data_IF_952473444858
#
_entry.id   IF_952473444858
#
_cell.length_a   1.000
_cell.length_b   1.000
_cell.length_c   1.000
_cell.angle_alpha   90.00
_cell.angle_beta   90.00
_cell.angle_gamma   90.00
#
_symmetry.space_group_name_H-M   'P 1'
#
loop_
_entity.id
_entity.type
_entity.pdbx_description
1 polymer ?
#
# COMPACT_ATOMS: atom_id res chain seq x y z
N UNK A 1 -7.11 65.65 -38.71
CA UNK A 1 -5.48 65.94 -37.85
C UNK A 1 -4.56 64.57 -37.86
N UNK A 2 -3.50 64.15 -38.73
CA UNK A 2 -2.10 64.74 -39.30
C UNK A 2 -1.52 65.34 -37.67
N UNK A 3 -0.37 64.79 -37.22
CA UNK A 3 0.49 64.96 -37.77
C UNK A 3 1.76 63.54 -36.76
N UNK A 4 2.22 62.48 -37.96
CA UNK A 4 3.85 62.63 -38.39
C UNK A 4 5.09 62.64 -37.53
N UNK A 5 5.75 61.53 -37.68
CA UNK A 5 7.13 61.00 -37.39
C UNK A 5 7.90 61.88 -36.76
N UNK A 6 9.27 60.97 -35.76
CA UNK A 6 10.82 61.05 -36.30
C UNK A 6 11.06 59.55 -35.83
N UNK A 7 12.39 59.73 -36.54
CA UNK A 7 13.15 58.44 -36.44
C UNK A 7 14.20 58.28 -35.47
N UNK A 8 15.19 57.91 -34.74
CA UNK A 8 16.37 57.98 -34.53
C UNK A 8 16.74 56.48 -34.10
N UNK A 9 17.87 55.97 -34.68
CA UNK A 9 18.66 54.92 -35.12
C UNK A 9 19.87 54.65 -33.87
N UNK A 10 19.99 53.66 -33.93
CA UNK A 10 21.64 53.69 -33.10
C UNK A 10 21.36 53.09 -31.96
N UNK A 11 22.58 52.01 -31.22
CA UNK A 11 22.77 50.75 -32.24
C UNK A 11 22.84 49.66 -31.71
N UNK A 12 23.36 48.25 -32.16
CA UNK A 12 23.38 46.96 -31.62
C UNK A 12 24.60 46.43 -30.62
N UNK A 13 24.38 46.62 -29.52
CA UNK A 13 25.76 46.62 -28.49
C UNK A 13 25.50 45.13 -28.30
N UNK A 14 25.84 44.34 -29.04
CA UNK A 14 26.48 42.34 -29.31
C UNK A 14 27.05 42.43 -27.59
N UNK A 15 26.04 42.00 -26.83
CA UNK A 15 26.68 41.38 -25.16
C UNK A 15 26.65 39.81 -25.73
N UNK A 16 27.96 39.41 -25.60
CA UNK A 16 28.42 38.35 -25.18
C UNK A 16 27.85 37.37 -24.19
N UNK A 17 26.66 37.02 -23.81
CA UNK A 17 25.98 36.03 -22.89
C UNK A 17 27.24 34.99 -23.11
N UNK A 18 27.71 34.70 -22.33
CA UNK A 18 28.31 33.56 -22.11
C UNK A 18 26.88 32.68 -21.28
N UNK A 19 26.85 31.48 -21.70
CA UNK A 19 25.67 30.59 -21.48
C UNK A 19 26.91 30.11 -20.55
N UNK A 20 26.79 30.23 -19.12
CA UNK A 20 26.70 29.02 -18.41
C UNK A 20 26.32 27.85 -18.43
N UNK A 21 25.70 27.14 -19.11
CA UNK A 21 25.26 25.84 -18.98
C UNK A 21 25.69 24.83 -17.82
N UNK A 22 25.76 25.57 -16.76
CA UNK A 22 25.28 24.73 -15.06
C UNK A 22 24.45 24.05 -15.46
N UNK A 23 25.57 22.77 -15.51
CA UNK A 23 24.67 21.24 -14.86
C UNK A 23 23.89 21.48 -13.76
N UNK A 24 23.10 21.10 -14.37
CA UNK A 24 21.48 20.69 -13.61
C UNK A 24 21.44 19.51 -14.10
N UNK A 25 21.98 18.21 -13.93
CA UNK A 25 21.77 17.17 -14.03
C UNK A 25 20.93 16.64 -12.58
N UNK A 26 19.72 16.14 -12.97
CA UNK A 26 18.91 16.13 -11.81
C UNK A 26 19.38 14.81 -10.94
N UNK A 27 19.60 14.24 -10.30
CA UNK A 27 20.36 13.45 -9.65
C UNK A 27 18.36 12.42 -10.09
N UNK A 28 18.70 11.47 -10.63
CA UNK A 28 17.05 10.48 -10.38
C UNK A 28 18.01 9.37 -9.41
N UNK A 29 16.85 9.43 -8.39
CA UNK A 29 17.11 8.16 -7.70
C UNK A 29 16.89 7.10 -8.43
N UNK A 30 17.43 5.69 -8.26
CA UNK A 30 16.88 4.54 -8.76
C UNK A 30 15.97 4.51 -8.80
N UNK A 31 15.05 3.90 -9.98
CA UNK A 31 14.21 3.33 -10.15
C UNK A 31 13.90 1.76 -9.27
N UNK A 32 12.41 1.94 -8.34
CA UNK A 32 12.46 0.80 -7.39
C UNK A 32 11.71 -0.40 -8.79
N UNK A 33 11.83 -1.46 -8.30
CA UNK A 33 11.13 -2.66 -8.86
C UNK A 33 10.42 -2.20 -10.41
N UNK A 34 11.47 -2.68 -11.06
CA UNK A 34 11.38 -1.83 -12.63
C UNK A 34 10.24 -2.05 -13.17
N UNK A 35 9.13 -1.08 -13.54
CA UNK A 35 7.75 -0.76 -13.82
C UNK A 35 6.85 -2.05 -14.17
N UNK A 36 7.19 -3.06 -15.41
CA UNK A 36 6.71 -4.22 -15.40
C UNK A 36 6.61 -5.26 -14.20
N UNK A 37 7.33 -5.11 -12.77
CA UNK A 37 7.25 -5.65 -11.64
C UNK A 37 6.03 -5.39 -10.72
N UNK A 38 6.09 -4.21 -10.40
CA UNK A 38 5.14 -3.46 -9.83
C UNK A 38 3.89 -3.87 -10.31
N UNK A 39 3.59 -3.66 -11.94
CA UNK A 39 2.10 -4.09 -12.15
C UNK A 39 1.87 -5.95 -12.11
N UNK A 40 3.20 -6.61 -12.33
CA UNK A 40 2.66 -7.61 -12.10
C UNK A 40 2.29 -8.18 -10.55
N UNK A 41 2.69 -7.86 -9.76
CA UNK A 41 2.39 -8.22 -8.44
C UNK A 41 1.32 -7.69 -8.06
N UNK A 42 0.54 -6.42 -8.68
CA UNK A 42 -0.76 -5.97 -8.65
C UNK A 42 -1.50 -6.50 -9.12
N UNK A 43 -1.71 -6.94 -10.66
CA UNK A 43 -2.17 -7.76 -11.00
C UNK A 43 -2.80 -9.78 -10.64
N UNK A 44 -1.45 -10.18 -9.85
CA UNK A 44 -1.57 -11.03 -9.96
C UNK A 44 -2.03 -11.39 -8.55
N UNK A 45 -1.80 -10.26 -7.56
CA UNK A 45 -2.40 -9.68 -6.36
C UNK A 45 -4.21 -9.85 -6.10
N UNK A 46 -4.66 -9.19 -7.55
CA UNK A 46 -6.40 -8.75 -7.64
C UNK A 46 -6.78 -9.38 -8.66
N UNK A 47 -6.83 -10.64 -9.27
CA UNK A 47 -7.43 -11.45 -10.23
C UNK A 47 -8.89 -11.38 -10.31
N UNK A 48 -9.48 -11.03 -9.44
CA UNK A 48 -11.24 -11.28 -9.08
C UNK A 48 -11.51 -9.48 -9.13
N UNK A 49 -10.75 -8.48 -9.76
CA UNK A 49 -10.76 -6.99 -9.65
C UNK A 49 -11.79 -6.93 -11.47
N UNK A 50 -12.43 -6.00 -11.81
CA UNK A 50 -12.90 -5.10 -12.99
C UNK A 50 -11.50 -4.96 -13.80
N UNK A 51 -11.38 -4.97 -14.64
CA UNK A 51 -10.27 -4.81 -15.68
C UNK A 51 -10.28 -3.34 -15.78
N UNK A 52 -11.08 -2.73 -15.98
CA UNK A 52 -10.57 -1.40 -15.83
C UNK A 52 -10.00 -0.10 -14.26
N UNK A 53 -10.69 -0.91 -13.61
CA UNK A 53 -10.28 -0.51 -12.20
C UNK A 53 -8.81 -0.91 -11.59
N UNK A 54 -8.91 -2.42 -11.89
CA UNK A 54 -7.27 -2.86 -12.20
C UNK A 54 -5.88 -2.13 -12.59
N UNK A 55 -6.22 -1.62 -13.83
CA UNK A 55 -5.50 -0.68 -15.25
C UNK A 55 -5.35 0.35 -14.36
N UNK A 56 -6.51 0.94 -13.59
CA UNK A 56 -6.50 2.24 -12.87
C UNK A 56 -5.33 1.72 -11.44
N UNK A 57 -5.44 1.13 -11.13
CA UNK A 57 -4.74 0.98 -9.57
C UNK A 57 -3.43 0.33 -10.34
N UNK A 58 -3.01 -0.05 -11.27
CA UNK A 58 -2.15 -0.33 -11.83
C UNK A 58 -0.96 0.69 -12.60
N UNK A 59 -1.91 1.96 -13.46
CA UNK A 59 -1.41 3.11 -13.20
C UNK A 59 -0.85 3.86 -12.16
N UNK A 60 -1.70 4.18 -11.08
CA UNK A 60 -1.60 4.95 -9.81
C UNK A 60 -0.26 4.10 -9.33
N UNK A 61 -0.18 3.04 -9.22
CA UNK A 61 0.84 2.19 -8.82
C UNK A 61 2.28 2.79 -9.52
N UNK A 62 2.10 3.23 -10.76
CA UNK A 62 3.27 3.44 -11.66
C UNK A 62 3.62 5.13 -11.31
N UNK A 63 2.59 5.95 -11.79
CA UNK A 63 2.25 6.96 -11.26
C UNK A 63 3.59 7.59 -10.16
N UNK A 64 3.99 6.49 -9.44
CA UNK A 64 4.90 7.08 -8.44
C UNK A 64 6.69 7.12 -8.97
N UNK A 65 6.54 6.42 -9.53
CA UNK A 65 8.14 6.09 -10.17
C UNK A 65 8.17 7.14 -11.04
N UNK A 66 7.30 8.19 -10.97
CA UNK A 66 7.62 9.61 -12.64
C UNK A 66 7.23 10.90 -11.98
N UNK A 67 8.19 11.83 -12.73
CA UNK A 67 8.25 13.18 -12.65
C UNK A 67 8.97 13.38 -11.06
N UNK A 68 8.10 14.08 -10.49
CA UNK A 68 8.96 14.53 -9.12
C UNK A 68 8.50 13.56 -8.23
N UNK A 69 7.85 12.74 -8.05
CA UNK A 69 7.28 11.53 -7.40
C UNK A 69 8.12 10.66 -7.48
N UNK A 70 9.57 10.55 -8.25
CA UNK A 70 10.67 9.09 -8.37
C UNK A 70 11.71 9.89 -7.26
N UNK A 71 11.53 11.17 -6.68
CA UNK A 71 12.38 11.69 -5.63
C UNK A 71 11.76 11.89 -4.30
N UNK A 72 10.59 11.29 -3.84
CA UNK A 72 10.44 11.35 -2.62
C UNK A 72 10.34 9.73 -1.49
N UNK A 73 10.97 9.81 -1.12
CA UNK A 73 11.55 8.62 -0.47
C UNK A 73 10.70 8.10 0.45
N UNK A 74 9.19 8.83 1.22
CA UNK A 74 8.60 8.33 1.84
C UNK A 74 7.45 7.70 0.73
N UNK A 75 7.76 7.77 -0.18
CA UNK A 75 6.59 6.98 -1.30
C UNK A 75 7.41 5.51 -1.84
N UNK A 76 8.51 5.33 -2.00
CA UNK A 76 9.80 4.52 -2.24
C UNK A 76 10.11 3.52 -0.97
N UNK A 77 9.44 3.65 0.36
CA UNK A 77 10.02 3.40 1.48
C UNK A 77 11.89 3.26 1.74
N UNK A 78 12.28 4.47 1.09
CA UNK A 78 13.97 4.53 1.04
C UNK A 78 14.03 5.49 2.42
N UNK A 79 15.58 5.75 2.37
CA UNK A 79 16.48 6.55 3.38
C UNK A 79 16.13 6.54 4.20
N UNK A 80 15.63 5.40 5.09
CA UNK A 80 15.31 4.79 6.82
C UNK A 80 13.88 5.38 6.62
N UNK A 81 13.11 5.83 6.14
CA UNK A 81 12.25 6.95 6.39
C UNK A 81 10.89 5.91 6.46
N UNK A 82 10.78 4.79 7.27
CA UNK A 82 9.61 4.07 7.38
C UNK A 82 8.59 5.04 8.41
N UNK A 83 8.50 5.45 9.36
CA UNK A 83 7.72 6.31 9.94
C UNK A 83 6.79 7.96 8.47
N UNK A 84 7.95 8.06 7.84
CA UNK A 84 6.89 8.90 6.79
C UNK A 84 6.37 8.08 5.76
N UNK A 85 7.07 6.75 5.39
CA UNK A 85 6.17 5.80 4.61
C UNK A 85 4.77 5.49 4.98
N UNK A 86 4.85 4.82 6.30
CA UNK A 86 3.82 4.31 7.24
C UNK A 86 2.77 5.77 7.04
N UNK A 87 3.17 6.47 7.29
CA UNK A 87 2.49 8.24 7.33
C UNK A 87 2.02 8.88 6.44
N UNK A 88 2.10 8.29 5.08
CA UNK A 88 2.06 8.51 3.28
C UNK A 88 1.16 7.08 3.29
N UNK A 89 1.54 5.98 3.49
CA UNK A 89 0.08 5.34 3.48
C UNK A 89 -1.03 5.29 4.23
N UNK A 90 -1.01 6.03 5.29
CA UNK A 90 -2.07 6.11 6.25
C UNK A 90 -2.74 7.20 5.52
N UNK A 91 -1.89 8.30 4.82
CA UNK A 91 -3.13 9.73 4.06
C UNK A 91 -3.49 9.25 3.11
N UNK A 92 -3.12 7.85 2.47
CA UNK A 92 -3.24 7.83 0.73
C UNK A 92 -5.10 6.81 1.57
N UNK A 93 -4.50 6.14 2.46
CA UNK A 93 -5.91 5.40 3.03
C UNK A 93 -7.13 6.46 2.88
N UNK A 94 -6.82 7.38 3.75
CA UNK A 94 -8.45 8.78 4.37
C UNK A 94 -8.72 8.87 2.86
N UNK A 95 -7.62 9.72 1.89
CA UNK A 95 -7.96 10.14 0.79
C UNK A 95 -8.71 9.36 -0.16
N UNK A 96 -8.71 7.65 -0.08
CA UNK A 96 -9.08 6.93 -0.53
C UNK A 96 -10.41 6.72 -0.51
N UNK A 97 -10.56 6.70 1.08
CA UNK A 97 -12.02 6.46 1.76
C UNK A 97 -12.51 7.60 1.50
N UNK A 98 -12.35 8.64 1.40
CA UNK A 98 -13.01 10.14 1.03
C UNK A 98 -13.12 10.22 -0.15
N UNK A 99 -12.65 9.77 -1.40
CA UNK A 99 -13.02 9.56 -2.73
C UNK A 99 -14.00 8.75 -2.98
N UNK A 100 -13.75 7.42 -2.56
CA UNK A 100 -15.07 6.66 -2.76
C UNK A 100 -16.04 6.87 -1.84
N UNK A 101 -16.20 7.91 -0.69
CA UNK A 101 -17.74 8.36 0.00
C UNK A 101 -18.44 9.47 -1.38
N UNK A 102 -17.06 10.37 -1.82
CA UNK A 102 -17.78 11.21 -2.57
C UNK A 102 -17.14 11.57 -3.76
N UNK A 103 -17.22 10.71 -4.60
CA UNK A 103 -16.30 10.27 -6.13
C UNK A 103 -16.62 11.76 -6.79
N UNK A 104 -15.00 12.28 -7.70
CA UNK A 104 -15.50 13.39 -8.40
C UNK A 104 -16.05 13.24 -9.37
N UNK A 105 -17.05 13.31 -10.22
CA UNK A 105 -17.49 13.16 -11.73
C UNK A 105 -16.30 13.88 -12.64
N UNK A 106 -15.26 14.61 -12.31
CA UNK A 106 -14.23 14.77 -13.13
C UNK A 106 -12.81 13.78 -12.55
N UNK A 107 -12.89 13.21 -11.79
CA UNK A 107 -11.86 11.64 -11.80
C UNK A 107 -12.54 10.77 -11.13
N UNK A 108 -13.46 10.19 -12.05
CA UNK A 108 -14.38 8.96 -11.28
C UNK A 108 -13.67 7.68 -10.61
N UNK A 109 -11.99 7.79 -11.06
CA UNK A 109 -10.75 7.05 -10.80
C UNK A 109 -10.16 7.33 -9.86
N UNK A 110 -10.06 8.78 -9.03
CA UNK A 110 -8.90 9.28 -8.63
C UNK A 110 -8.83 7.75 -7.18
N UNK A 111 -10.22 7.49 -6.57
CA UNK A 111 -9.99 6.51 -5.64
C UNK A 111 -9.12 5.00 -5.49
N UNK A 112 -8.95 4.51 -7.35
CA UNK A 112 -8.79 3.47 -7.50
C UNK A 112 -7.07 4.01 -7.50
N UNK A 113 -6.75 4.81 -8.25
CA UNK A 113 -5.55 5.40 -8.38
C UNK A 113 -4.53 6.15 -7.33
N UNK A 114 -4.97 6.52 -6.45
CA UNK A 114 -4.98 6.62 -4.67
C UNK A 114 -4.54 5.49 -4.02
N UNK A 115 -5.35 4.38 -4.36
CA UNK A 115 -4.94 2.93 -3.84
C UNK A 115 -3.76 1.69 -4.30
N UNK A 116 -3.53 2.43 -6.13
CA UNK A 116 -2.54 2.24 -6.53
C UNK A 116 -0.77 2.89 -5.75
N UNK A 117 -1.26 4.13 -5.32
CA UNK A 117 -0.27 4.60 -4.93
C UNK A 117 0.08 4.02 -3.32
N UNK A 118 -0.60 3.42 -2.87
CA UNK A 118 -0.43 2.75 -1.42
C UNK A 118 0.32 1.48 -1.91
N UNK A 119 -0.15 0.74 -2.81
CA UNK A 119 0.89 -0.39 -3.21
C UNK A 119 1.92 -0.32 -3.66
N UNK A 120 2.44 0.73 -4.08
CA UNK A 120 4.01 1.21 -4.58
C UNK A 120 4.57 1.17 -3.58
N UNK A 121 4.61 1.90 -2.46
CA UNK A 121 5.45 1.46 -0.99
C UNK A 121 5.44 0.46 -0.73
N UNK A 122 4.45 -0.47 -0.71
CA UNK A 122 3.87 -1.48 0.33
C UNK A 122 5.06 -2.44 -0.24
N UNK A 123 5.41 -2.17 -1.55
CA UNK A 123 5.95 -3.58 -2.50
C UNK A 123 7.50 -2.89 -2.88
N UNK A 124 7.56 -1.62 -2.64
CA UNK A 124 8.68 -0.98 -2.23
C UNK A 124 9.56 -1.33 -1.21
N UNK A 125 8.88 -1.59 0.10
CA UNK A 125 9.60 -2.10 1.08
C UNK A 125 10.08 -3.34 1.39
N UNK A 126 9.36 -3.95 0.64
CA UNK A 126 9.77 -5.84 0.98
C UNK A 126 11.15 -5.97 -0.40
N UNK A 127 11.46 -4.75 -1.59
CA UNK A 127 12.18 -4.72 -2.25
C UNK A 127 13.32 -4.05 -1.79
N UNK A 128 13.27 -3.34 -1.03
CA UNK A 128 14.46 -1.87 -0.56
C UNK A 128 14.63 -2.02 1.13
N UNK A 129 14.37 -2.83 1.65
CA UNK A 129 14.80 -3.17 2.86
C UNK A 129 15.46 -4.93 3.16
N UNK A 130 16.29 -4.73 4.35
CA UNK A 130 16.90 -6.04 4.76
C UNK A 130 15.55 -7.36 5.79
N UNK A 131 14.12 -6.78 5.58
CA UNK A 131 13.32 -7.69 5.52
C UNK A 131 13.53 -9.07 5.40
N UNK A 132 13.73 -9.41 3.34
CA UNK A 132 13.54 -10.88 3.04
C UNK A 132 15.38 -11.31 3.37
N UNK A 133 16.20 -10.88 2.85
CA UNK A 133 17.32 -11.77 2.64
C UNK A 133 17.92 -12.44 3.84
N UNK A 134 18.77 -13.01 3.73
CA UNK A 134 19.11 -14.46 4.39
C UNK A 134 20.06 -13.47 5.68
N UNK A 135 20.32 -13.98 6.63
CA UNK A 135 21.73 -13.22 7.33
C UNK A 135 22.98 -14.64 6.47
N UNK A 136 23.73 -12.87 6.67
CA UNK A 136 24.40 -11.97 6.73
C UNK A 136 23.45 -10.91 6.11
N UNK A 137 23.50 -11.37 4.71
CA UNK A 137 22.50 -9.67 3.65
C UNK A 137 21.10 -8.98 4.64
N UNK A 138 20.66 -9.79 5.15
CA UNK A 138 19.28 -9.33 5.87
C UNK A 138 18.71 -9.92 7.25
N UNK A 139 17.28 -10.20 7.16
CA UNK A 139 16.57 -10.31 8.74
C UNK A 139 16.40 -11.83 8.73
N UNK A 140 16.39 -12.12 7.37
CA UNK A 140 15.33 -13.54 7.31
C UNK A 140 14.06 -13.59 7.24
N UNK A 141 13.43 -12.70 7.39
CA UNK A 141 11.80 -13.08 8.42
C UNK A 141 11.03 -13.10 6.20
N UNK A 142 10.72 -14.37 6.75
CA UNK A 142 10.07 -15.03 5.50
C UNK A 142 9.01 -15.51 6.38
N UNK A 143 7.47 -15.11 5.50
CA UNK A 143 6.43 -16.25 6.05
C UNK A 143 5.38 -14.72 6.58
N UNK A 144 6.34 -13.49 6.46
CA UNK A 144 5.17 -12.75 7.77
C UNK A 144 5.42 -11.52 7.00
N UNK A 145 4.19 -10.42 7.64
CA UNK A 145 3.95 -9.33 6.25
C UNK A 145 4.83 -8.34 7.92
N UNK A 146 5.06 -7.02 7.45
CA UNK A 146 5.72 -5.89 8.54
C UNK A 146 4.33 -5.95 9.31
N UNK A 147 3.14 -5.38 8.80
CA UNK A 147 2.07 -4.80 9.39
C UNK A 147 1.17 -5.68 8.89
N UNK A 148 0.77 -6.37 9.90
CA UNK A 148 -0.65 -7.61 9.48
C UNK A 148 -1.63 -7.07 9.75
N UNK A 149 -1.41 -6.18 10.14
CA UNK A 149 -3.32 -5.17 11.04
C UNK A 149 -4.35 -5.00 9.76
N UNK A 150 -5.21 -4.41 10.59
CA UNK A 150 -6.56 -4.30 9.86
C UNK A 150 -6.98 -2.46 9.87
N UNK A 151 -6.17 -2.00 10.61
CA UNK A 151 -6.44 -0.69 10.47
C UNK A 151 -5.28 0.23 9.78
N UNK A 152 -5.52 1.64 10.40
CA UNK A 152 -3.73 2.35 9.53
C UNK A 152 -2.45 1.65 9.89
N UNK A 153 -1.82 1.60 9.02
CA UNK A 153 -0.18 1.28 9.67
C UNK A 153 -0.24 1.65 10.58
N UNK A 154 1.07 0.95 11.72
CA UNK A 154 1.34 1.52 12.83
C UNK A 154 2.79 2.57 12.39
N UNK A 155 2.66 3.46 13.07
CA UNK A 155 3.51 4.96 13.11
C UNK A 155 4.99 4.34 14.06
N UNK A 156 6.00 3.85 13.58
CA UNK A 156 7.00 3.46 14.23
C UNK A 156 7.60 4.71 14.65
N UNK A 157 8.39 4.54 15.90
CA UNK A 157 9.51 5.51 16.60
C UNK A 157 10.45 5.31 16.16
N UNK A 158 11.91 6.07 16.11
CA UNK A 158 12.93 5.67 15.87
C UNK A 158 12.96 4.53 16.91
N UNK A 159 14.16 3.65 16.78
CA UNK A 159 14.31 2.46 17.76
C UNK A 159 13.19 1.67 18.19
N UNK A 160 11.86 1.73 17.75
CA UNK A 160 11.43 1.05 18.68
C UNK A 160 11.33 -0.26 18.09
N UNK A 161 10.78 -1.62 19.15
CA UNK A 161 11.16 -2.69 19.04
C UNK A 161 9.82 -3.28 18.18
N UNK A 162 9.80 -4.00 16.71
CA UNK A 162 8.76 -4.64 16.16
C UNK A 162 8.99 -5.78 16.85
N UNK A 163 9.85 -6.96 16.81
CA UNK A 163 9.32 -8.19 17.37
C UNK A 163 10.61 -8.05 18.46
N UNK A 164 10.90 -9.19 19.45
CA UNK A 164 11.84 -9.62 20.36
C UNK A 164 12.72 -9.22 19.78
N UNK A 165 13.71 -9.47 18.65
CA UNK A 165 14.99 -9.10 18.79
C UNK A 165 15.42 -8.34 17.52
N UNK A 166 13.75 -7.90 17.09
CA UNK A 166 13.90 -6.62 15.74
C UNK A 166 13.69 -5.03 15.94
N UNK A 167 14.16 -4.22 15.88
CA UNK A 167 14.29 -2.69 16.37
C UNK A 167 14.16 -2.21 14.89
N UNK A 168 13.34 -0.98 14.64
CA UNK A 168 13.21 -0.09 13.50
C UNK A 168 14.56 0.99 13.63
N UNK A 169 15.32 0.89 12.33
CA UNK A 169 16.61 1.86 12.63
C UNK A 169 16.54 3.33 11.82
N UNK A 170 15.90 4.07 12.44
CA UNK A 170 15.57 5.80 11.74
C UNK A 170 16.18 6.53 12.66
N UNK A 171 17.25 7.48 12.13
CA UNK A 171 17.75 8.89 12.44
C UNK A 171 18.74 8.33 13.21
N UNK A 172 19.56 9.29 14.01
CA UNK A 172 20.68 8.59 14.60
C UNK A 172 20.29 8.75 15.88
N UNK A 173 20.79 7.63 16.84
CA UNK A 173 20.40 6.55 17.81
C UNK A 173 21.21 7.64 19.34
N UNK A 174 20.25 7.83 19.85
CA UNK A 174 20.23 8.82 21.13
C UNK A 174 20.97 8.14 22.46
N UNK A 175 21.72 8.42 22.90
CA UNK A 175 22.48 7.92 24.13
C UNK A 175 21.04 7.44 25.16
N UNK A 176 21.60 6.73 25.44
CA UNK A 176 22.40 5.68 25.62
C UNK A 176 22.56 4.26 24.54
N UNK A 177 21.39 4.43 23.72
CA UNK A 177 21.51 3.53 22.39
C UNK A 177 22.81 3.72 21.63
N UNK A 178 23.26 2.94 20.95
CA UNK A 178 24.16 2.84 19.99
C UNK A 178 23.91 2.15 18.61
N UNK A 179 24.02 2.01 17.50
CA UNK A 179 23.86 1.24 16.50
C UNK A 179 25.25 0.88 15.85
N UNK A 180 26.17 -0.40 15.57
CA UNK A 180 26.71 -0.72 14.75
C UNK A 180 26.45 -1.72 13.75
N UNK A 181 27.29 -1.27 12.79
CA UNK A 181 27.21 -2.89 11.61
C UNK A 181 28.12 -3.80 12.53
N UNK A 182 27.78 -4.97 12.25
CA UNK A 182 28.47 -6.32 12.28
C UNK A 182 30.34 -6.23 11.41
N UNK A 183 30.84 -6.53 12.38
CA UNK A 183 32.78 -6.77 11.23
C UNK A 183 33.23 -7.70 11.61
N UNK A 184 34.10 -8.34 10.95
CA UNK A 184 34.31 -9.96 10.50
C UNK A 184 36.01 -9.30 11.74
N UNK A 185 37.17 -10.77 11.96
CA UNK A 185 37.95 -10.72 12.45
C UNK A 185 39.06 -9.35 11.72
N UNK A 186 39.19 -9.11 10.70
CA UNK A 186 39.89 -8.44 9.80
C UNK A 186 39.14 -6.88 10.31
N UNK A 187 38.23 -6.51 10.79
CA UNK A 187 37.64 -5.23 10.87
C UNK A 187 36.67 -5.05 9.56
N UNK A 188 36.56 -5.39 8.85
CA UNK A 188 35.34 -5.37 7.47
C UNK A 188 34.11 -5.85 8.07
N UNK A 189 33.41 -4.42 7.25
CA UNK A 189 31.84 -5.15 7.58
C UNK A 189 31.27 -6.09 6.89
N UNK A 190 30.68 -7.56 7.96
CA UNK A 190 30.32 -8.69 7.89
C UNK A 190 28.46 -9.24 7.54
N UNK A 191 28.09 -7.96 7.84
CA UNK A 191 26.41 -7.72 7.71
C UNK A 191 26.09 -6.78 7.47
N UNK A 192 24.85 -6.50 6.27
CA UNK A 192 23.57 -5.02 6.31
C UNK A 192 22.85 -4.85 7.20
N UNK A 193 22.97 -5.95 8.29
CA UNK A 193 21.92 -5.76 9.37
C UNK A 193 22.76 -5.53 10.77
N UNK A 194 22.03 -4.14 11.25
CA UNK A 194 22.57 -3.56 11.77
C UNK A 194 22.72 -3.97 13.23
N UNK A 195 23.50 -3.76 13.87
CA UNK A 195 23.23 -4.04 15.54
C UNK A 195 22.87 -2.91 16.25
N UNK A 196 21.56 -2.86 17.02
CA UNK A 196 21.09 -2.30 18.06
C UNK A 196 21.52 -2.24 19.44
N UNK A 197 22.27 -1.63 19.95
CA UNK A 197 22.68 -2.42 21.46
C UNK A 197 21.95 -0.78 22.42
N UNK A 198 21.46 -1.81 23.05
CA UNK A 198 20.83 -1.04 24.58
C UNK A 198 20.87 -1.47 25.79
N UNK A 199 22.32 -0.71 26.73
CA UNK A 199 22.99 -1.17 27.44
C UNK A 199 22.19 -0.94 28.82
N UNK A 200 20.76 -0.63 28.80
CA UNK A 200 19.73 0.64 29.63
C UNK A 200 18.48 -0.57 29.88
N UNK A 201 18.50 -1.26 28.79
CA UNK A 201 17.15 -2.11 28.87
C UNK A 201 16.09 -1.06 28.49
N UNK A 202 16.02 0.34 28.00
CA UNK A 202 14.92 1.25 27.62
C UNK A 202 13.86 1.22 26.80
N UNK A 203 14.51 0.03 25.61
CA UNK A 203 13.30 0.11 24.77
C UNK A 203 12.45 -1.03 25.01
N UNK A 204 13.17 -2.09 26.31
CA UNK A 204 12.06 -3.43 26.06
C UNK A 204 12.14 -4.18 27.60
N UNK A 205 13.41 -3.90 28.35
CA UNK A 205 13.46 -4.75 29.30
C UNK A 205 14.35 -4.31 30.23
N UNK A 206 14.86 -4.44 31.79
CA UNK A 206 16.00 -3.37 32.47
C UNK A 206 16.91 -4.39 32.33
N UNK A 207 17.46 -4.95 30.92
CA UNK A 207 18.69 -5.52 31.18
C UNK A 207 19.41 -5.63 30.02
N UNK A 208 20.74 -5.44 29.73
CA UNK A 208 21.60 -4.78 28.53
C UNK A 208 20.89 -5.91 26.88
N UNK A 209 20.64 -5.63 26.38
CA UNK A 209 19.73 -6.14 25.14
C UNK A 209 20.57 -5.88 23.80
N UNK A 210 20.96 -6.61 22.99
CA UNK A 210 21.15 -6.47 21.68
C UNK A 210 20.42 -6.78 20.72
N UNK A 211 19.28 -5.95 19.36
CA UNK A 211 18.66 -6.38 18.48
C UNK A 211 19.01 -6.32 17.15
N UNK A 212 18.67 -7.20 16.59
CA UNK A 212 18.83 -6.94 14.58
C UNK A 212 18.45 -5.93 14.60
N UNK A 213 18.57 -4.83 13.80
CA UNK A 213 18.19 -3.50 12.96
C UNK A 213 17.27 -3.19 11.95
N UNK A 214 16.17 -3.40 11.32
CA UNK A 214 15.52 -2.92 10.18
C UNK A 214 16.08 -1.87 9.70
N UNK A 215 15.95 -2.04 8.13
CA UNK A 215 16.24 -0.47 8.11
C UNK A 215 16.30 -1.01 6.21
N UNK A 216 15.96 0.22 5.21
CA UNK A 216 15.79 0.61 4.16
C UNK A 216 17.01 1.10 3.56
N UNK A 217 17.34 0.72 2.13
CA UNK A 217 17.79 1.08 1.29
C UNK A 217 18.12 2.81 1.17
N UNK A 218 19.46 3.31 1.73
CA UNK A 218 18.89 4.91 0.94
C UNK A 218 18.70 4.98 -0.75
N UNK A 219 18.27 6.25 -1.03
CA UNK A 219 19.41 6.59 -2.29
C UNK A 219 20.24 7.63 -1.94
N UNK A 220 21.03 8.24 -3.08
CA UNK A 220 21.76 8.95 -2.75
C UNK A 220 21.50 9.89 -1.55
N UNK A 221 22.26 10.21 -0.47
CA UNK A 221 22.11 11.50 0.05
C UNK A 221 21.56 12.75 -0.03
N UNK A 222 20.61 13.51 -0.06
CA UNK A 222 20.33 15.05 -0.19
C UNK A 222 21.41 15.67 1.13
N UNK A 223 21.66 16.50 0.51
CA UNK A 223 22.39 17.21 1.98
C UNK A 223 21.78 18.33 2.92
N UNK A 224 21.29 17.76 4.38
CA UNK A 224 20.25 17.69 5.29
C UNK A 224 19.77 16.80 5.54
N UNK A 225 19.39 15.45 5.06
CA UNK A 225 18.81 14.20 5.42
C UNK A 225 19.24 13.22 6.16
N UNK A 226 19.02 13.72 7.52
CA UNK A 226 20.13 12.73 8.68
C UNK A 226 19.06 11.63 9.00
N UNK A 227 18.04 11.33 8.49
CA UNK A 227 17.11 9.63 8.58
C UNK A 227 17.79 8.92 8.74
N UNK A 228 18.79 8.44 8.07
CA UNK A 228 19.44 7.16 8.14
C UNK A 228 20.32 7.60 9.38
N UNK A 229 20.74 6.68 10.10
CA UNK A 229 22.10 6.60 10.78
C UNK A 229 23.49 6.91 10.09
N UNK A 230 24.22 7.87 11.44
CA UNK A 230 25.69 7.93 10.73
C UNK A 230 26.18 6.80 11.30
N UNK A 231 26.43 5.58 10.38
CA UNK A 231 27.31 4.62 10.62
C UNK A 231 28.68 5.47 10.98
N UNK A 232 29.45 6.20 12.15
CA UNK A 232 30.24 6.83 12.43
C UNK A 232 31.39 6.27 12.39
N UNK A 233 31.87 5.25 11.49
CA UNK A 233 33.33 4.59 11.64
C UNK A 233 33.46 3.49 10.27
N UNK A 234 34.06 4.27 9.36
CA UNK A 234 34.88 3.59 8.48
C UNK A 234 34.05 3.73 6.97
N UNK A 235 33.25 4.84 6.65
CA UNK A 235 33.17 5.64 5.29
C UNK A 235 34.61 6.20 5.05
N UNK A 236 35.39 5.64 5.32
CA UNK A 236 36.90 6.31 4.11
C UNK A 236 36.33 5.65 2.81
N UNK A 237 35.66 6.54 1.74
CA UNK A 237 35.79 6.57 0.64
C UNK A 237 37.14 6.89 -0.10
N UNK A 238 37.86 6.74 0.15
CA UNK A 238 39.47 7.15 -0.55
C UNK A 238 39.86 6.04 -0.51
N UNK A 239 39.68 4.15 0.17
CA UNK A 239 40.00 3.04 -0.20
C UNK A 239 38.49 1.90 -1.05
N UNK A 240 39.09 1.24 -2.33
CA UNK A 240 38.04 0.38 -3.11
C UNK A 240 37.47 -0.60 -1.97
N UNK A 241 37.74 -0.95 -0.72
CA UNK A 241 37.58 -2.22 -0.30
C UNK A 241 36.82 -1.66 0.75
N UNK A 242 36.05 -0.30 0.98
CA UNK A 242 35.06 -0.74 2.56
C UNK A 242 33.59 -0.84 2.15
N UNK A 243 32.93 -1.50 2.50
CA UNK A 243 31.42 -1.51 2.47
C UNK A 243 30.34 -0.68 3.27
N UNK A 244 30.65 0.58 2.68
CA UNK A 244 29.57 1.56 3.09
C UNK A 244 28.18 0.83 3.01
N UNK A 245 27.28 0.92 3.77
CA UNK A 245 26.12 0.83 3.21
C UNK A 245 25.77 1.76 2.26
N UNK A 246 26.17 0.98 0.87
CA UNK A 246 26.06 2.24 -0.21
C UNK A 246 24.25 2.42 -0.37
N UNK A 247 23.91 3.41 -0.23
CA UNK A 247 22.75 4.25 -0.50
C UNK A 247 22.50 4.43 -1.81
N UNK A 248 22.03 3.71 -2.71
CA UNK A 248 22.43 3.05 -4.24
C UNK A 248 22.75 4.57 -4.75
N UNK A 249 23.98 4.60 -5.34
CA UNK A 249 24.67 5.45 -6.50
C UNK A 249 23.65 5.21 -7.48
N UNK A 250 23.20 6.23 -8.06
CA UNK A 250 22.25 6.45 -9.56
C UNK A 250 23.72 6.03 -10.76
N UNK A 251 24.44 5.69 -10.48
CA UNK A 251 25.69 5.82 -11.72
C UNK A 251 26.62 5.09 -11.34
N UNK A 252 26.61 3.98 -11.88
CA UNK A 252 28.43 3.32 -12.61
C UNK A 252 28.15 2.24 -13.34
N UNK A 253 27.92 2.40 -14.63
CA UNK A 253 28.15 1.53 -15.29
C UNK A 253 29.45 0.62 -15.71
N UNK A 254 29.82 0.77 -14.33
CA UNK A 254 31.28 -0.19 -14.43
C UNK A 254 32.31 -0.48 -13.37
N UNK A 255 31.44 -0.32 -12.07
CA UNK A 255 31.67 -0.74 -10.42
C UNK A 255 31.22 -1.83 -10.33
N UNK A 256 31.96 -3.38 -10.46
CA UNK A 256 31.66 -4.06 -9.70
C UNK A 256 32.13 -4.42 -8.32
N UNK A 257 31.24 -3.02 -7.81
CA UNK A 257 31.32 -3.11 -6.60
C UNK A 257 30.53 -4.21 -5.59
N UNK A 258 31.36 -5.03 -4.98
CA UNK A 258 31.45 -6.16 -4.27
C UNK A 258 30.03 -5.78 -3.13
N UNK A 259 28.98 -5.53 -3.13
CA UNK A 259 28.26 -5.53 -2.13
C UNK A 259 28.49 -7.11 -1.02
N UNK A 260 28.95 -7.16 -0.84
CA UNK A 260 28.71 -8.27 0.26
C UNK A 260 29.17 -9.81 -0.35
N UNK A 261 29.39 -9.79 -1.51
CA UNK A 261 29.97 -10.63 -2.30
C UNK A 261 30.01 -10.42 -3.59
N UNK A 262 29.60 -9.40 -4.81
CA UNK A 262 29.35 -8.62 -5.79
C UNK A 262 27.74 -8.74 -6.02
N UNK A 263 27.18 -8.97 -5.44
CA UNK A 263 25.45 -8.58 -5.23
C UNK A 263 24.88 -8.67 -4.05
N UNK A 264 25.11 -7.84 -3.25
CA UNK A 264 24.01 -7.42 -1.68
C UNK A 264 23.62 -6.22 -2.07
N UNK A 265 22.56 -6.67 -2.81
CA UNK A 265 21.38 -5.76 -3.26
C UNK A 265 20.47 -5.70 -1.92
N UNK A 266 20.34 -5.08 -1.43
CA UNK A 266 19.24 -4.53 -0.49
C UNK A 266 17.96 -3.95 -1.56
N UNK A 267 18.37 -3.80 -2.67
CA UNK A 267 17.64 -3.57 -3.77
C UNK A 267 17.40 -4.80 -4.74
N UNK A 268 16.49 -5.34 -4.40
CA UNK A 268 15.27 -6.27 -4.69
C UNK A 268 15.37 -6.18 -6.45
N UNK A 269 14.84 -5.29 -6.91
CA UNK A 269 14.11 -4.85 -8.14
C UNK A 269 15.11 -5.57 -9.65
N UNK A 270 15.83 -6.52 -9.94
CA UNK A 270 16.06 -6.87 -10.74
C UNK A 270 15.65 -8.39 -10.42
N UNK A 271 15.03 -8.92 -11.78
CA UNK A 271 14.39 -10.70 -12.13
C UNK A 271 16.06 -11.24 -12.31
N UNK A 272 16.17 -12.43 -11.29
CA UNK A 272 17.33 -12.76 -10.95
C UNK A 272 17.51 -14.19 -9.81
N UNK A 273 18.65 -14.92 -9.63
CA UNK A 273 19.21 -15.45 -8.57
C UNK A 273 18.63 -14.67 -7.43
N UNK A 274 18.86 -15.67 -6.43
CA UNK A 274 18.77 -15.01 -4.82
C UNK A 274 17.65 -14.82 -4.52
N UNK A 275 17.00 -14.02 -3.57
CA UNK A 275 16.13 -13.46 -2.41
C UNK A 275 15.11 -12.94 -3.58
N UNK A 276 15.04 -12.61 -4.78
CA UNK A 276 14.07 -11.55 -5.65
C UNK A 276 12.91 -12.32 -5.26
N UNK A 277 12.59 -13.91 -5.92
CA UNK A 277 11.49 -14.63 -5.36
C UNK A 277 10.71 -14.47 -4.19
N UNK A 278 11.66 -14.37 -3.17
CA UNK A 278 10.38 -14.19 -1.58
C UNK A 278 10.24 -12.68 -1.39
N UNK A 279 11.31 -11.73 -2.17
CA UNK A 279 10.56 -11.01 -1.72
C UNK A 279 9.32 -10.39 -2.84
N UNK A 280 9.33 -10.49 -4.29
CA UNK A 280 8.15 -10.60 -4.66
C UNK A 280 6.64 -11.35 -4.33
N UNK A 281 7.38 -12.31 -3.97
CA UNK A 281 6.19 -13.13 -2.84
C UNK A 281 5.91 -12.48 -1.90
N UNK A 282 6.35 -11.77 -1.04
CA UNK A 282 6.03 -10.73 0.57
C UNK A 282 5.23 -9.70 -0.32
N UNK A 283 5.54 -9.12 -1.29
CA UNK A 283 4.89 -7.93 -1.73
C UNK A 283 3.55 -8.30 -2.36
N UNK A 284 3.90 -9.68 -3.57
CA UNK A 284 2.01 -10.06 -3.39
C UNK A 284 1.63 -10.03 -2.05
N UNK A 285 1.56 -10.77 -1.55
CA UNK A 285 1.06 -10.77 -0.04
C UNK A 285 0.70 -9.48 0.73
N UNK A 286 1.45 -8.72 0.67
CA UNK A 286 0.98 -7.69 1.44
C UNK A 286 -0.18 -6.80 0.59
N UNK A 287 0.05 -6.83 -1.03
CA UNK A 287 -0.79 -6.44 -1.45
C UNK A 287 -2.40 -7.02 -1.42
N UNK A 288 -2.16 -8.52 -1.41
CA UNK A 288 -3.26 -8.98 -1.03
C UNK A 288 -3.79 -8.58 0.29
N UNK A 289 -3.09 -8.16 1.64
CA UNK A 289 -3.73 -8.12 2.56
C UNK A 289 -4.09 -6.38 2.57
N UNK A 290 -3.46 -5.29 1.79
CA UNK A 290 -3.85 -4.22 1.65
C UNK A 290 -4.98 -3.75 1.33
N UNK A 291 -5.70 -4.71 0.22
CA UNK A 291 -7.05 -5.07 0.12
C UNK A 291 -7.60 -5.27 1.25
N UNK A 292 -7.66 -6.24 2.23
CA UNK A 292 -8.24 -6.58 3.44
C UNK A 292 -8.59 -5.40 3.67
N UNK A 293 -7.22 -4.82 4.59
CA UNK A 293 -7.08 -3.68 5.10
C UNK A 293 -7.99 -2.26 4.35
N UNK A 294 -8.26 -2.00 3.09
CA UNK A 294 -9.09 -1.23 3.02
C UNK A 294 -10.31 -1.32 2.90
N UNK A 295 -10.65 -2.74 2.49
CA UNK A 295 -12.33 -2.78 3.33
C UNK A 295 -12.85 -2.50 4.57
N UNK A 296 -11.56 -3.41 5.64
CA UNK A 296 -11.87 -2.60 7.08
C UNK A 296 -11.59 -1.24 7.26
N UNK A 297 -10.78 -0.33 6.45
CA UNK A 297 -10.65 1.07 6.77
C UNK A 297 -11.75 2.01 6.19
N UNK A 298 -12.59 1.63 5.05
CA UNK A 298 -13.10 1.69 4.55
C UNK A 298 -14.75 1.93 5.37
N UNK A 299 -15.13 0.41 6.45
CA UNK A 299 -15.90 0.70 7.41
C UNK A 299 -15.74 1.69 7.93
N UNK A 300 -14.36 1.64 8.51
CA UNK A 300 -13.96 2.27 10.01
C UNK A 300 -13.66 3.74 10.07
N UNK A 301 -13.63 4.17 8.66
CA UNK A 301 -13.35 5.60 8.12
C UNK A 301 -15.16 6.04 7.44
N UNK A 302 -15.87 5.28 7.58
CA UNK A 302 -17.03 5.27 6.66
C UNK A 302 -17.92 4.52 7.36
N UNK A 303 -18.43 4.53 8.80
CA UNK A 303 -20.04 3.77 9.27
C UNK A 303 -20.76 3.58 8.39
N UNK A 304 -21.13 4.50 7.31
CA UNK A 304 -22.37 4.17 6.37
C UNK A 304 -22.31 3.04 5.37
N UNK A 305 -20.69 2.58 5.42
CA UNK A 305 -20.93 1.46 4.26
C UNK A 305 -21.14 2.13 2.84
N UNK A 306 -21.09 3.14 2.79
CA UNK A 306 -21.24 3.83 1.06
C UNK A 306 -19.66 3.21 0.48
N UNK A 307 -18.64 3.58 1.25
CA UNK A 307 -17.11 3.50 0.43
C UNK A 307 -17.46 1.86 0.64
N UNK A 308 -16.89 1.01 1.75
CA UNK A 308 -16.84 -0.57 1.47
C UNK A 308 -17.75 -1.09 0.48
N UNK A 309 -19.39 -0.59 -0.19
CA UNK A 309 -20.45 -0.81 -1.18
C UNK A 309 -19.77 -0.61 -1.94
N UNK A 310 -19.25 1.00 -2.29
CA UNK A 310 -18.41 1.13 -3.79
C UNK A 310 -17.21 0.12 -3.97
N UNK A 311 -16.55 -0.33 -3.08
CA UNK A 311 -15.01 -1.39 -3.50
C UNK A 311 -15.78 -2.69 -3.84
N UNK A 312 -16.41 -3.32 -3.30
CA UNK A 312 -17.39 -4.23 -3.02
C UNK A 312 -18.23 -4.10 -4.54
N UNK A 313 -19.05 -3.76 -4.97
CA UNK A 313 -19.73 -3.01 -6.03
C UNK A 313 -19.11 -2.70 -7.35
N UNK A 314 -18.34 -2.02 -7.59
CA UNK A 314 -18.03 -0.93 -8.72
C UNK A 314 -16.30 -1.71 -8.75
N UNK A 315 -15.24 -2.11 -7.79
CA UNK A 315 -14.26 -2.65 -8.19
C UNK A 315 -14.23 -4.32 -8.53
N UNK A 316 -14.93 -4.35 -8.00
CA UNK A 316 -14.92 -6.07 -8.09
C UNK A 316 -15.63 -6.37 -9.62
N UNK A 317 -14.96 -7.78 -10.38
CA UNK A 317 -15.44 -7.93 -11.68
C UNK A 317 -17.03 -8.78 -11.44
N UNK A 318 -17.90 -9.18 -12.65
CA UNK A 318 -19.22 -9.24 -12.96
C UNK A 318 -19.22 -10.73 -12.69
N UNK A 319 -18.56 -11.75 -12.86
CA UNK A 319 -18.24 -12.60 -12.46
C UNK A 319 -17.44 -13.63 -11.54
N UNK A 320 -17.09 -12.68 -10.29
CA UNK A 320 -16.46 -13.52 -9.39
C UNK A 320 -17.17 -14.07 -8.27
N UNK A 321 -17.42 -15.31 -8.53
CA UNK A 321 -18.03 -16.49 -7.49
C UNK A 321 -17.72 -15.69 -5.73
N UNK A 322 -18.32 -16.00 -4.83
CA UNK A 322 -18.23 -15.37 -3.70
C UNK A 322 -16.71 -15.80 -2.97
N UNK A 323 -16.63 -16.86 -3.20
CA UNK A 323 -15.28 -16.95 -2.41
C UNK A 323 -13.81 -17.02 -3.29
N UNK A 324 -13.96 -16.01 -4.02
CA UNK A 324 -12.96 -15.32 -5.39
C UNK A 324 -12.56 -13.60 -4.52
N UNK A 325 -13.29 -13.23 -3.80
CA UNK A 325 -13.28 -11.99 -3.62
C UNK A 325 -12.28 -11.72 -1.99
N UNK A 326 -12.12 -12.92 -1.53
CA UNK A 326 -11.30 -13.11 -0.17
C UNK A 326 -10.14 -13.46 -0.66
N UNK A 327 -8.98 -13.48 -0.92
CA UNK A 327 -7.94 -13.66 -1.33
C UNK A 327 -7.00 -14.71 -0.35
N UNK A 328 -6.36 -15.65 -0.37
CA UNK A 328 -6.22 -16.81 0.40
C UNK A 328 -4.68 -16.46 1.14
N UNK A 329 -5.12 -16.82 2.02
CA UNK A 329 -4.02 -16.06 3.41
C UNK A 329 -3.82 -14.56 4.16
N UNK A 330 -4.97 -14.02 3.82
CA UNK A 330 -5.30 -12.34 3.83
C UNK A 330 -6.74 -13.04 5.46
N UNK A 331 -7.01 -11.67 6.13
CA UNK A 331 -7.42 -11.74 7.32
C UNK A 331 -9.33 -11.98 7.36
N UNK A 332 -9.47 -11.34 5.41
CA UNK A 332 -10.61 -11.24 5.09
C UNK A 332 -11.30 -13.31 4.78
N UNK A 333 -10.19 -13.25 4.81
CA UNK A 333 -10.30 -15.19 4.02
C UNK A 333 -10.89 -15.86 5.30
N UNK A 334 -11.09 -15.83 6.69
CA UNK A 334 -11.55 -16.63 7.37
C UNK A 334 -12.58 -17.40 7.63
N UNK A 335 -12.70 -18.81 7.35
CA UNK A 335 -13.45 -20.10 7.34
C UNK A 335 -13.91 -20.25 8.77
N UNK A 336 -14.64 -19.38 9.75
CA UNK A 336 -15.29 -19.54 10.48
C UNK A 336 -16.73 -20.30 10.51
N UNK A 337 -16.48 -21.46 11.72
CA UNK A 337 -18.33 -22.26 11.29
C UNK A 337 -19.17 -21.18 11.29
N UNK A 338 -19.85 -21.79 10.15
CA UNK A 338 -21.27 -20.53 10.42
C UNK A 338 -22.42 -21.02 10.43
N UNK A 339 -23.49 -21.00 11.09
CA UNK A 339 -24.53 -21.95 11.47
C UNK A 339 -26.07 -21.50 10.21
N UNK A 340 -25.68 -20.28 10.19
CA UNK A 340 -26.80 -19.26 9.65
C UNK A 340 -26.77 -19.20 8.00
N UNK A 341 -27.76 -19.31 7.73
CA UNK A 341 -27.65 -18.77 6.06
C UNK A 341 -28.95 -17.44 5.76
N UNK A 342 -27.82 -16.75 5.47
CA UNK A 342 -28.77 -15.48 4.76
C UNK A 342 -28.96 -15.02 3.44
N UNK A 343 -30.39 -14.95 3.13
CA UNK A 343 -31.07 -14.82 1.64
C UNK A 343 -31.67 -13.20 1.55
N UNK A 344 -30.78 -12.32 0.77
CA UNK A 344 -31.31 -11.00 0.71
C UNK A 344 -32.05 -11.02 -0.92
N UNK A 345 -33.04 -10.84 -1.06
CA UNK A 345 -33.53 -10.59 -2.47
C UNK A 345 -33.82 -8.65 -2.14
N UNK A 346 -32.82 -8.55 -4.02
CA UNK A 346 -33.82 -7.02 -4.04
C UNK A 346 -34.61 -6.98 -5.27
N UNK A 347 -35.27 -6.48 -4.99
CA UNK A 347 -36.52 -6.26 -5.72
C UNK A 347 -36.13 -4.74 -6.24
N UNK A 348 -35.79 -4.10 -7.26
CA UNK A 348 -35.79 -2.76 -7.82
C UNK A 348 -36.84 -2.42 -8.15
N UNK A 349 -37.25 -0.97 -8.37
CA UNK A 349 -38.37 -0.26 -8.84
C UNK A 349 -38.39 -0.07 -10.31
N UNK A 350 -39.15 0.21 -11.36
CA UNK A 350 -39.24 0.42 -12.13
C UNK A 350 -38.50 1.89 -12.96
N UNK A 351 -38.39 2.71 -12.05
CA UNK A 351 -37.37 3.97 -11.89
C UNK A 351 -36.07 3.61 -11.59
N UNK A 352 -35.34 2.55 -11.31
CA UNK A 352 -33.99 2.81 -11.18
C UNK A 352 -32.96 2.68 -12.13
N UNK A 353 -31.49 2.72 -12.23
CA UNK A 353 -30.80 2.89 -13.15
C UNK A 353 -31.01 1.20 -14.04
N UNK A 354 -30.46 1.26 -15.11
CA UNK A 354 -30.64 -0.21 -16.17
C UNK A 354 -29.79 -1.13 -15.77
N UNK A 355 -28.70 -1.29 -14.77
CA UNK A 355 -27.93 -1.80 -13.96
C UNK A 355 -27.45 -1.41 -13.23
N UNK A 356 -27.80 -1.88 -11.59
CA UNK A 356 -26.81 -1.36 -10.34
C UNK A 356 -26.52 -2.71 -10.04
N UNK A 357 -24.83 -2.66 -9.45
CA UNK A 357 -24.59 -3.36 -8.65
C UNK A 357 -25.03 -4.10 -7.05
N UNK A 358 -25.20 -5.25 -6.92
CA UNK A 358 -25.99 -5.43 -5.59
C UNK A 358 -25.06 -5.91 -4.79
N UNK A 359 -24.21 -6.02 -3.74
CA UNK A 359 -23.72 -6.74 -2.45
C UNK A 359 -24.42 -7.04 -1.48
N UNK A 360 -24.18 -7.74 -0.71
CA UNK A 360 -24.17 -8.96 0.41
C UNK A 360 -23.20 -9.04 1.33
N UNK A 361 -22.78 -8.44 2.21
CA UNK A 361 -21.70 -8.64 2.95
C UNK A 361 -21.83 -8.60 4.53
N UNK A 362 -20.59 -9.52 5.27
CA UNK A 362 -20.48 -9.15 6.57
C UNK A 362 -19.52 -7.82 6.90
N UNK A 363 -20.24 -7.46 8.29
CA UNK A 363 -19.40 -5.95 8.59
C UNK A 363 -17.70 -6.69 9.06
N UNK A 364 -17.62 -7.79 8.82
CA UNK A 364 -16.04 -7.98 8.89
C UNK A 364 -15.03 -8.54 8.00
N UNK A 365 -16.33 -8.64 6.62
CA UNK A 365 -15.43 -8.73 5.41
C UNK A 365 -15.00 -10.26 5.24
N UNK A 366 -15.55 -11.32 6.39
CA UNK A 366 -15.26 -12.44 5.55
C UNK A 366 -15.75 -13.70 5.33
N UNK A 367 -17.03 -12.57 4.70
CA UNK A 367 -17.81 -13.42 3.65
C UNK A 367 -18.71 -12.14 3.10
N UNK A 368 -18.32 -12.20 1.40
CA UNK A 368 -19.46 -11.31 0.92
C UNK A 368 -19.86 -12.09 -0.83
N UNK A 369 -20.65 -11.14 -1.07
CA UNK A 369 -21.61 -11.66 -2.35
C UNK A 369 -21.63 -10.21 -3.42
N UNK A 370 -22.03 -11.08 -4.19
CA UNK A 370 -22.15 -9.75 -5.60
C UNK A 370 -22.97 -9.80 -6.77
N UNK A 371 -23.95 -9.71 -7.64
CA UNK A 371 -24.28 -9.77 -8.38
C UNK A 371 -24.52 -8.04 -9.30
N UNK A 372 -25.56 -8.17 -10.05
CA UNK A 372 -25.70 -7.04 -10.96
C UNK A 372 -27.69 -7.08 -10.83
N UNK A 373 -28.01 -5.97 -10.98
CA UNK A 373 -29.96 -5.92 -10.86
C UNK A 373 -29.95 -4.68 -11.78
N UNK A 374 -30.99 -5.04 -12.35
CA UNK A 374 -31.36 -4.27 -13.57
C UNK A 374 -33.13 -3.87 -13.01
N UNK A 375 -33.80 -3.41 -13.74
CA UNK A 375 -35.19 -2.59 -13.77
C UNK A 375 -36.20 -3.46 -13.16
N UNK A 376 -36.10 -4.65 -13.96
CA UNK A 376 -37.21 -5.73 -14.14
C UNK A 376 -36.23 -6.88 -13.19
N UNK A 377 -35.14 -7.33 -13.04
CA UNK A 377 -34.78 -8.48 -12.22
C UNK A 377 -34.61 -8.44 -11.02
N UNK A 378 -35.23 -9.26 -10.17
CA UNK A 378 -35.17 -9.43 -9.31
C UNK A 378 -33.88 -10.94 -8.93
N UNK A 379 -33.19 -10.13 -7.79
CA UNK A 379 -31.60 -11.19 -7.73
C UNK A 379 -31.86 -11.22 -6.19
N UNK A 380 -31.53 -12.36 -6.03
CA UNK A 380 -31.34 -13.13 -4.42
C UNK A 380 -29.51 -13.32 -4.28
N UNK A 381 -29.10 -12.63 -3.32
CA UNK A 381 -27.85 -13.30 -2.87
C UNK A 381 -27.39 -13.83 -1.32
N UNK A 382 -26.79 -14.82 -1.29
CA UNK A 382 -26.84 -15.50 0.00
C UNK A 382 -25.13 -15.18 0.94
N UNK A 383 -24.96 -15.57 1.74
CA UNK A 383 -23.97 -15.61 2.76
C UNK A 383 -24.81 -16.16 3.81
N UNK A 384 -23.24 -16.64 4.60
CA UNK A 384 -23.35 -17.45 5.90
C UNK A 384 -23.19 -16.31 7.29
N UNK A 385 -23.74 -16.67 8.20
CA UNK A 385 -23.25 -15.64 9.23
C UNK A 385 -23.86 -16.09 10.82
N UNK A 386 -23.44 -15.97 11.84
CA UNK A 386 -23.67 -16.21 13.11
C UNK A 386 -25.10 -15.13 13.49
N UNK A 387 -25.68 -15.54 14.93
CA UNK A 387 -26.38 -14.78 15.60
C UNK A 387 -25.61 -13.90 16.46
N UNK A 388 -26.30 -12.54 16.21
CA UNK A 388 -25.68 -11.30 16.31
C UNK A 388 -24.27 -10.47 16.00
N UNK A 389 -24.40 -11.42 14.32
CA UNK A 389 -23.62 -10.28 13.74
C UNK A 389 -24.09 -9.55 12.50
N UNK A 390 -23.67 -8.36 12.33
CA UNK A 390 -24.12 -7.13 11.09
C UNK A 390 -23.69 -7.77 9.72
N UNK A 391 -24.59 -7.42 9.42
CA UNK A 391 -24.40 -7.77 7.68
C UNK A 391 -24.98 -6.29 6.79
N UNK A 392 -24.37 -6.34 6.07
CA UNK A 392 -24.99 -5.15 5.17
C UNK A 392 -25.40 -5.71 3.49
N UNK A 393 -26.14 -5.36 3.48
CA UNK A 393 -26.95 -5.61 2.05
C UNK A 393 -26.80 -3.98 0.79
N UNK A 394 -26.40 -3.75 0.04
CA UNK A 394 -26.61 -2.46 -0.61
C UNK A 394 -26.43 -2.47 -2.01
N UNK A 395 -27.29 -1.39 -2.85
CA UNK A 395 -27.68 -1.40 -3.83
C UNK A 395 -26.25 -0.13 -4.23
N UNK A 396 -25.30 -0.09 -5.30
CA UNK A 396 -24.32 0.71 -5.53
C UNK A 396 -23.93 1.34 -6.80
N UNK A 397 -24.58 2.38 -7.04
CA UNK A 397 -24.54 3.08 -8.25
C UNK A 397 -22.97 3.97 -8.10
N UNK A 398 -22.76 3.97 -9.52
CA UNK A 398 -21.29 4.47 -9.75
C UNK A 398 -20.70 5.91 -9.47
N UNK A 399 -22.08 7.00 -8.62
CA UNK A 399 -21.89 8.27 -9.21
C UNK A 399 -23.06 8.90 -8.01
N UNK A 400 -24.27 8.18 -7.58
CA UNK A 400 -24.97 8.50 -6.45
C UNK A 400 -24.93 8.29 -5.41
N UNK A 401 -25.06 8.44 -4.08
CA UNK A 401 -25.96 7.77 -2.81
C UNK A 401 -26.57 6.27 -3.25
N UNK A 402 -26.32 5.36 -2.85
CA UNK A 402 -26.87 4.14 -2.90
C UNK A 402 -28.01 3.93 -1.71
N UNK A 403 -28.46 2.57 -1.79
CA UNK A 403 -29.38 2.21 -0.93
C UNK A 403 -28.42 0.93 -0.39
N UNK A 404 -28.76 1.80 1.30
CA UNK A 404 -27.68 0.63 2.08
C UNK A 404 -28.51 -0.01 3.29
N UNK A 405 -28.56 -0.96 3.40
CA UNK A 405 -29.33 -1.38 4.70
C UNK A 405 -28.04 -2.32 5.47
N UNK A 406 -28.59 -2.66 6.99
CA UNK A 406 -27.89 -3.00 7.50
C UNK A 406 -28.63 -4.07 8.63
N UNK A 407 -28.77 -5.12 8.55
CA UNK A 407 -29.45 -6.57 9.32
C UNK A 407 -28.57 -7.25 10.46
N UNK A 408 -29.01 -6.94 11.35
CA UNK A 408 -28.58 -8.19 12.81
C UNK A 408 -29.01 -9.52 12.36
N UNK A 409 -28.19 -10.30 12.15
CA UNK A 409 -28.73 -11.65 12.28
C UNK A 409 -28.99 -12.11 13.28
N UNK A 410 -30.17 -12.26 13.50
CA UNK A 410 -31.06 -13.62 14.77
C UNK A 410 -30.94 -14.53 14.58
N UNK A 411 -30.84 -14.98 16.29
CA UNK A 411 -31.03 -16.39 16.67
C UNK A 411 -32.02 -17.37 16.43
N UNK A 412 -32.47 -16.93 15.34
CA UNK A 412 -34.01 -17.74 15.13
C UNK A 412 -34.12 -17.32 13.73
N UNK A 413 -35.23 -18.37 13.15
CA UNK A 413 -35.46 -18.35 11.55
C UNK A 413 -36.25 -16.66 11.05
N UNK A 414 -36.31 -15.60 10.50
CA UNK A 414 -36.52 -14.65 10.58
C UNK A 414 -36.88 -14.16 8.99
N UNK A 415 -38.09 -13.38 8.72
CA UNK A 415 -38.36 -12.94 7.21
C UNK A 415 -38.94 -11.75 7.85
N UNK A 416 -38.21 -10.49 6.56
CA UNK A 416 -38.79 -9.03 6.71
C UNK A 416 -38.43 -8.33 5.57
N UNK A 417 -39.68 -7.43 5.22
CA UNK A 417 -39.43 -6.60 3.73
C UNK A 417 -38.91 -5.16 4.52
N UNK A 418 -38.03 -4.62 3.68
CA UNK A 418 -37.47 -3.53 3.65
C UNK A 418 -37.58 -2.27 2.53
N UNK A 419 -38.31 -1.79 2.53
CA UNK A 419 -38.25 -0.10 1.16
C UNK A 419 -37.22 0.67 1.56
N UNK A 420 -36.37 0.89 0.71
CA UNK A 420 -35.67 2.55 0.98
C UNK A 420 -35.77 2.90 -0.32
N UNK A 421 -35.91 4.26 0.12
CA UNK A 421 -36.15 5.51 -1.18
C UNK A 421 -35.26 6.76 -1.31
N UNK A 422 -33.86 6.54 -0.72
CA UNK A 422 -32.53 7.00 -1.17
C UNK A 422 -32.49 7.49 -2.26
N UNK A 423 -31.84 8.73 -3.18
CA UNK A 423 -31.22 9.03 -3.58
C UNK A 423 -31.77 8.98 -5.11
N UNK A 424 -32.78 8.58 -5.12
CA UNK A 424 -33.53 8.64 -6.63
C UNK A 424 -33.92 6.85 -6.71
N UNK A 425 -33.78 6.05 -6.05
CA UNK A 425 -33.65 4.06 -6.08
C UNK A 425 -35.05 4.00 -5.49
N UNK A 426 -35.81 3.39 -5.62
CA UNK A 426 -36.80 2.76 -4.98
C UNK A 426 -36.34 1.47 -5.24
N UNK A 427 -35.96 0.79 -3.81
CA UNK A 427 -35.94 -0.59 -3.54
C UNK A 427 -36.65 -0.92 -2.89
N UNK A 428 -36.87 -2.23 -2.68
CA UNK A 428 -37.48 -3.68 -2.25
C UNK A 428 -36.49 -4.34 -1.51
N UNK A 429 -35.70 -4.75 0.15
CA UNK A 429 -35.34 -5.82 0.30
C UNK A 429 -35.58 -6.68 1.08
N UNK A 430 -35.71 -7.96 0.21
CA UNK A 430 -36.83 -9.04 1.05
C UNK A 430 -35.53 -10.05 1.64
N UNK A 431 -35.63 -10.11 3.14
CA UNK A 431 -33.98 -10.32 3.86
C UNK A 431 -35.15 -12.04 4.58
N UNK A 432 -34.38 -13.09 4.13
CA UNK A 432 -34.91 -14.74 5.41
C UNK A 432 -33.39 -14.82 5.62
N UNK A 433 -33.59 -15.50 6.35
CA UNK A 433 -32.85 -16.17 7.71
C UNK A 433 -32.80 -18.10 7.81
N UNK A 434 -32.20 -18.22 7.73
CA UNK A 434 -32.78 -20.07 7.85
C UNK A 434 -31.21 -20.52 9.18
N UNK A 435 -31.74 -20.59 9.81
CA UNK A 435 -30.68 -21.40 11.18
C UNK A 435 -29.94 -22.73 10.55
N UNK A 436 -29.20 -23.19 10.67
CA UNK A 436 -28.26 -24.69 10.63
C UNK A 436 -28.32 -25.03 9.08
N UNK A 437 -28.39 -23.91 8.32
CA UNK A 437 -28.10 -24.24 6.99
C UNK A 437 -26.92 -23.88 5.62
N UNK A 438 -25.80 -23.20 6.87
CA UNK A 438 -24.66 -23.49 6.49
C UNK A 438 -24.14 -24.65 6.95
#
# INVERSE_FOLDING_TARGET
>A
MHASRSKTAVPVGMALSILIAGMLGGMREAPAFGSGIHERITRNAFPFMAGNVLDTIVAGNLDEDEDAAENLAERHAQNCRFRDSAAYINLRYEEVVGALRSPSADDPNRAARLFGHILHGVQDFYSHSNWIPTPPQGLGIRGRLLDSGLGLWTLPTPYSILFDDVAYVEGDAQKPLSVRLPVDADGKVSSAVPIVRDPRGIISTPQPREYRGLMTSGAPRHPGDQRCPLVAESCNISSAENVCLRHGDSRSEGTSSRNFDGAGRMNLDGGGDGDWAQARHHAKLATRHEWCRLLHLSRDLDPSYVASGRLLGNWVGRDSAENTLHIAGTPCQRGASRSHLIEITATPSASAPSVVPFVLFRSDFSSSARTSVSRESTKTLRVCGNPGERLVAALVPARTPGAIHVVQVPATAYSRTIRDHRGGFDVTFAVRVTPNAC
#
